data_IF_761824167587
#
_entry.id   IF_761824167587
#
_cell.length_a   1.000
_cell.length_b   1.000
_cell.length_c   1.000
_cell.angle_alpha   90.00
_cell.angle_beta   90.00
_cell.angle_gamma   90.00
#
_symmetry.space_group_name_H-M   'P 1'
#
loop_
_entity.id
_entity.type
_entity.pdbx_description
1 polymer ?
#
# COMPACT_ATOMS: atom_id res chain seq x y z
N UNK A 1 15.50 -5.05 -3.94
CA UNK A 1 14.35 -5.13 -4.87
C UNK A 1 12.91 -6.07 -4.70
N UNK A 2 11.84 -5.47 -4.34
CA UNK A 2 10.43 -5.52 -3.96
C UNK A 2 9.78 -6.25 -5.09
N UNK A 3 9.18 -7.53 -5.01
CA UNK A 3 8.93 -8.37 -6.10
C UNK A 3 7.11 -8.44 -6.20
N UNK A 4 6.76 -8.16 -7.39
CA UNK A 4 4.92 -8.35 -7.34
C UNK A 4 4.77 -10.16 -6.89
N UNK A 5 4.08 -10.30 -6.04
CA UNK A 5 3.41 -11.76 -5.75
C UNK A 5 2.11 -12.30 -6.62
N UNK A 6 1.46 -11.16 -7.85
CA UNK A 6 0.53 -11.66 -8.80
C UNK A 6 0.78 -12.20 -9.27
N UNK A 7 0.65 -13.65 -9.56
CA UNK A 7 0.47 -14.59 -10.99
C UNK A 7 0.10 -13.69 -12.46
N UNK A 8 1.71 -14.09 -13.17
CA UNK A 8 1.90 -13.28 -14.17
C UNK A 8 2.48 -12.48 -14.13
N UNK A 9 2.64 -11.95 -13.09
CA UNK A 9 3.58 -10.31 -12.92
C UNK A 9 4.40 -10.29 -12.50
N UNK A 10 5.70 -10.07 -13.43
CA UNK A 10 6.88 -10.12 -12.87
C UNK A 10 7.98 -8.67 -13.02
N UNK A 11 6.80 -7.85 -12.38
CA UNK A 11 7.17 -6.39 -12.31
C UNK A 11 7.64 -5.97 -10.67
N UNK A 12 8.80 -5.69 -10.76
CA UNK A 12 10.14 -5.42 -9.38
C UNK A 12 9.85 -4.09 -8.94
N UNK A 13 10.49 -3.73 -7.82
CA UNK A 13 10.35 -2.10 -6.89
C UNK A 13 11.58 -1.76 -6.56
N UNK A 14 12.23 -0.49 -6.53
CA UNK A 14 13.14 -0.34 -5.45
C UNK A 14 12.65 0.32 -4.47
N UNK A 15 11.76 0.52 -4.37
CA UNK A 15 10.96 0.84 -2.93
C UNK A 15 9.50 -0.18 -2.54
N UNK A 16 9.23 -0.56 -1.05
CA UNK A 16 8.15 -1.07 -1.14
C UNK A 16 7.23 -0.42 -1.47
N UNK A 17 7.05 0.90 -0.94
CA UNK A 17 5.69 1.78 -1.14
C UNK A 17 5.00 1.96 -2.95
N UNK A 18 6.58 1.83 -3.88
CA UNK A 18 5.69 1.43 -4.71
C UNK A 18 5.40 -0.21 -5.43
N UNK A 19 5.91 -0.74 -4.65
CA UNK A 19 5.24 -2.46 -4.65
C UNK A 19 3.76 -2.06 -4.23
N UNK A 20 3.30 -1.96 -3.10
CA UNK A 20 2.02 -1.58 -2.32
C UNK A 20 0.87 -0.92 -3.67
N UNK A 21 1.81 0.26 -3.77
CA UNK A 21 0.58 1.03 -4.88
C UNK A 21 0.78 -0.02 -6.14
N UNK A 22 1.14 -0.30 -6.77
CA UNK A 22 1.04 -1.38 -8.07
C UNK A 22 0.22 -2.84 -7.46
N UNK A 23 0.22 -3.16 -6.00
CA UNK A 23 -0.46 -4.24 -6.22
C UNK A 23 -1.86 -3.60 -5.88
N UNK A 24 -2.35 -2.94 -5.21
CA UNK A 24 -3.49 -2.04 -5.80
C UNK A 24 -4.13 -1.78 -6.96
N UNK A 25 -3.20 -2.29 -7.69
CA UNK A 25 -3.46 -1.91 -9.55
C UNK A 25 -4.46 -3.61 -9.56
N UNK A 26 -3.47 -5.05 -8.73
CA UNK A 26 -4.32 -6.34 -8.89
C UNK A 26 -5.59 -6.34 -7.58
N UNK A 27 -5.49 -6.05 -6.51
CA UNK A 27 -5.84 -6.24 -6.13
C UNK A 27 -7.40 -5.16 -5.67
N UNK A 28 -7.36 -3.96 -5.94
CA UNK A 28 -7.91 -2.92 -5.25
C UNK A 28 -8.26 -2.61 -3.76
N UNK A 29 -7.45 -3.27 -3.38
CA UNK A 29 -6.78 -3.17 -1.76
C UNK A 29 -5.85 -2.06 -1.25
N UNK A 30 -5.63 -1.27 -0.61
CA UNK A 30 -4.73 -0.46 0.56
C UNK A 30 -4.45 -1.07 1.49
N UNK A 31 -3.11 -1.33 1.53
CA UNK A 31 -2.74 -2.18 2.89
C UNK A 31 -2.89 -1.59 4.07
N UNK A 32 -3.16 -0.34 3.97
CA UNK A 32 -3.43 0.73 5.70
C UNK A 32 -4.60 1.67 5.08
N UNK A 33 -5.66 0.75 6.14
CA UNK A 33 -7.15 1.75 6.31
C UNK A 33 -7.16 2.22 7.52
N UNK A 34 -7.87 3.12 8.01
CA UNK A 34 -8.32 3.59 9.20
C UNK A 34 -9.54 3.02 9.24
N UNK A 35 -10.01 2.83 10.50
CA UNK A 35 -10.98 2.24 11.03
C UNK A 35 -12.44 3.20 11.22
N UNK A 36 -11.37 4.30 11.67
CA UNK A 36 -12.47 5.66 12.11
C UNK A 36 -13.13 6.49 10.73
N UNK A 37 -11.98 6.98 9.60
CA UNK A 37 -13.00 7.50 9.23
C UNK A 37 -12.48 6.52 7.26
N UNK A 38 -12.23 5.07 6.98
CA UNK A 38 -12.05 4.42 6.30
C UNK A 38 -11.16 5.00 5.36
N UNK A 39 -10.18 6.17 5.39
CA UNK A 39 -9.45 7.01 4.80
C UNK A 39 -7.86 5.34 4.21
N UNK A 40 -7.55 5.57 2.96
CA UNK A 40 -6.58 4.38 2.62
C UNK A 40 -5.02 5.58 2.55
N UNK A 41 -4.19 3.88 3.05
CA UNK A 41 -2.76 4.94 2.90
C UNK A 41 -2.27 3.71 1.87
N UNK A 42 -0.84 4.13 1.29
CA UNK A 42 -0.20 3.20 0.78
C UNK A 42 1.20 3.12 1.31
N UNK A 43 1.43 4.11 2.20
CA UNK A 43 3.06 3.82 3.01
C UNK A 43 2.30 4.10 4.68
N UNK A 44 3.26 3.60 5.28
CA UNK A 44 2.51 3.35 6.91
C UNK A 44 2.81 4.39 7.89
N UNK A 45 3.64 5.28 7.45
CA UNK A 45 4.36 6.57 8.03
C UNK A 45 3.11 7.18 8.09
N UNK A 46 2.56 7.68 6.76
CA UNK A 46 1.20 8.61 6.54
C UNK A 46 0.26 7.70 7.16
N UNK A 47 -0.26 6.95 7.02
CA UNK A 47 -0.98 6.19 7.84
C UNK A 47 -0.76 6.29 9.38
N UNK A 48 0.17 6.54 9.97
CA UNK A 48 0.39 6.44 11.64
C UNK A 48 0.19 7.84 12.03
N UNK A 49 0.92 9.44 11.08
CA UNK A 49 0.78 10.39 11.12
C UNK A 49 -1.19 11.09 10.74
N UNK A 50 -1.71 10.27 9.65
CA UNK A 50 -3.08 10.67 10.08
C UNK A 50 -3.51 10.02 11.48
N UNK A 51 -3.30 8.57 11.70
CA UNK A 51 -4.04 8.49 12.99
C UNK A 51 -3.46 9.30 14.38
N UNK A 52 -2.51 9.89 14.27
CA UNK A 52 -2.37 10.72 15.27
C UNK A 52 -3.51 11.98 15.39
N UNK A 53 -3.25 12.68 14.24
CA UNK A 53 -4.44 13.72 13.94
C UNK A 53 -5.93 13.40 14.69
N UNK A 54 -6.34 12.00 14.45
CA UNK A 54 -7.52 12.06 15.23
C UNK A 54 -7.98 11.43 16.52
#
# INVERSE_FOLDING_TARGET
>A
VYRCKYPNCDKNFARLSYLLQHEFTHTGVMPYQCRKCKEQFFKKCDYIDHKKLH
#
